data_IF_363864306423
#
_entry.id   IF_363864306423
#
_cell.length_a   1.000
_cell.length_b   1.000
_cell.length_c   1.000
_cell.angle_alpha   90.00
_cell.angle_beta   90.00
_cell.angle_gamma   90.00
#
_symmetry.space_group_name_H-M   'P 1'
#
loop_
_entity.id
_entity.type
_entity.pdbx_description
1 polymer ?
#
# COMPACT_ATOMS: atom_id res chain seq x y z
N UNK A 1 -19.07 18.75 8.61
CA UNK A 1 -18.37 17.99 8.59
C UNK A 1 -18.42 17.45 10.17
N UNK A 2 -17.44 18.26 10.85
CA UNK A 2 -17.25 18.05 12.28
C UNK A 2 -18.44 17.02 13.12
N UNK A 3 -19.89 17.25 12.50
CA UNK A 3 -20.82 16.68 13.51
C UNK A 3 -20.91 15.61 13.36
N UNK A 4 -20.64 15.14 11.65
CA UNK A 4 -20.68 13.67 11.50
C UNK A 4 -19.74 13.03 12.17
N UNK A 5 -18.40 13.44 11.71
CA UNK A 5 -16.77 12.67 12.07
C UNK A 5 -17.28 12.45 13.45
N UNK A 6 -17.60 13.40 14.57
CA UNK A 6 -17.65 12.85 15.64
C UNK A 6 -19.04 11.38 15.93
N UNK A 7 -19.74 11.47 15.32
CA UNK A 7 -20.75 10.25 15.47
C UNK A 7 -19.96 8.93 14.36
N UNK A 8 -18.65 9.01 13.82
CA UNK A 8 -17.95 7.41 13.24
C UNK A 8 -18.32 7.98 11.14
N UNK A 9 -19.14 8.84 11.09
CA UNK A 9 -19.79 9.33 10.04
C UNK A 9 -18.03 9.99 8.78
N UNK A 10 -17.22 8.90 8.42
CA UNK A 10 -15.92 10.05 7.72
C UNK A 10 -16.50 10.14 6.36
N UNK A 11 -17.38 10.05 5.51
CA UNK A 11 -17.73 10.03 4.61
C UNK A 11 -18.41 10.96 4.24
N UNK A 12 -18.44 12.23 3.30
CA UNK A 12 -19.50 13.09 3.23
C UNK A 12 -19.39 13.57 1.56
N UNK A 13 -20.90 13.19 1.13
CA UNK A 13 -20.57 13.94 -0.63
C UNK A 13 -20.39 15.71 -0.17
N UNK A 14 -20.24 16.03 -1.42
CA UNK A 14 -20.04 17.63 -1.59
C UNK A 14 -19.92 17.97 -3.20
N UNK A 15 -21.38 17.63 -3.72
CA UNK A 15 -21.40 17.61 -5.13
C UNK A 15 -21.53 16.38 -5.46
N UNK A 16 -20.39 16.20 -6.66
CA UNK A 16 -19.85 14.93 -7.48
C UNK A 16 -18.62 14.38 -6.04
N UNK A 17 -18.01 15.19 -4.93
CA UNK A 17 -17.00 14.90 -4.62
C UNK A 17 -17.24 14.35 -3.84
N UNK A 18 -16.52 13.15 -2.97
CA UNK A 18 -16.89 12.53 -2.00
C UNK A 18 -15.58 13.17 -0.59
N UNK A 19 -15.90 13.45 -0.05
CA UNK A 19 -15.10 13.91 1.03
C UNK A 19 -15.02 12.42 2.40
N UNK A 20 -13.45 12.31 2.26
CA UNK A 20 -12.82 11.07 3.31
C UNK A 20 -12.58 12.07 4.22
N UNK A 21 -12.62 12.35 6.08
CA UNK A 21 -11.75 12.34 6.50
C UNK A 21 -11.28 11.29 7.81
N UNK A 22 -9.79 10.89 7.74
CA UNK A 22 -9.10 9.84 8.18
C UNK A 22 -10.11 9.62 9.95
N UNK A 23 -10.20 8.88 10.11
CA UNK A 23 -10.47 8.31 11.37
C UNK A 23 -9.30 8.26 12.25
N UNK A 24 -8.05 7.59 11.82
CA UNK A 24 -7.14 7.26 12.58
C UNK A 24 -7.46 5.73 13.80
N UNK A 25 -8.49 4.93 13.64
CA UNK A 25 -8.75 4.18 13.92
C UNK A 25 -10.25 3.50 12.90
N UNK A 26 -9.57 2.05 13.04
CA UNK A 26 -10.69 1.14 12.08
C UNK A 26 -12.35 1.02 12.60
N UNK A 27 -12.94 1.58 11.65
CA UNK A 27 -14.43 1.13 11.56
C UNK A 27 -14.90 -0.14 11.05
N UNK A 28 -16.34 -0.64 11.43
CA UNK A 28 -16.67 -1.77 10.51
C UNK A 28 -18.12 -1.27 9.46
N UNK A 29 -17.39 -0.59 8.26
CA UNK A 29 -17.99 -0.01 7.71
C UNK A 29 -17.12 -0.57 6.25
N UNK A 30 -15.99 -1.30 6.32
CA UNK A 30 -15.40 -2.17 4.84
C UNK A 30 -16.00 -3.67 5.13
N UNK A 31 -17.21 -3.96 6.05
CA UNK A 31 -17.54 -5.32 5.64
C UNK A 31 -18.34 -5.52 4.30
N UNK A 32 -17.96 -7.28 4.50
CA UNK A 32 -18.09 -7.70 2.97
C UNK A 32 -19.82 -7.43 3.13
N UNK A 33 -20.79 -7.12 4.46
CA UNK A 33 -21.86 -7.01 4.64
C UNK A 33 -22.36 -5.97 3.75
N UNK A 34 -21.50 -4.57 4.21
CA UNK A 34 -21.73 -3.09 3.70
C UNK A 34 -21.32 -3.43 2.54
N UNK A 35 -20.40 -3.79 1.95
CA UNK A 35 -20.07 -4.12 0.50
C UNK A 35 -21.07 -4.32 -0.40
N UNK A 36 -22.33 -5.33 0.23
CA UNK A 36 -23.04 -5.84 -0.65
C UNK A 36 -24.02 -5.07 -0.79
N UNK A 37 -24.55 -3.95 0.54
CA UNK A 37 -25.92 -3.15 0.78
C UNK A 37 -25.45 -2.16 -0.12
N UNK A 38 -24.05 -2.21 -0.67
CA UNK A 38 -24.19 -0.94 -1.69
C UNK A 38 -23.99 -1.08 -2.65
N UNK A 39 -24.23 -3.01 -3.30
CA UNK A 39 -24.38 -3.57 -4.77
C UNK A 39 -25.86 -3.04 -5.09
N UNK A 40 -25.60 -1.95 -6.60
CA UNK A 40 -25.98 -1.46 -6.92
C UNK A 40 -27.43 -2.37 -8.17
N UNK A 41 -28.19 -1.99 -8.60
CA UNK A 41 -28.46 -2.61 -9.94
C UNK A 41 -28.25 -1.62 -11.04
N UNK A 42 -28.17 -0.59 -10.47
CA UNK A 42 -28.97 0.67 -11.93
C UNK A 42 -27.63 1.91 -11.44
N UNK A 43 -26.76 1.52 -10.61
CA UNK A 43 -25.22 2.94 -10.43
C UNK A 43 -25.93 3.74 -9.63
N UNK A 44 -27.43 4.20 -9.72
CA UNK A 44 -27.68 5.77 -8.97
C UNK A 44 -27.37 5.06 -7.93
N UNK A 45 -27.45 6.59 -6.98
CA UNK A 45 -27.32 7.37 -5.61
C UNK A 45 -28.62 6.32 -4.98
N UNK A 46 -28.58 5.38 -3.47
CA UNK A 46 -29.23 5.02 -2.95
C UNK A 46 -29.70 6.10 -1.93
N UNK A 47 -31.08 7.06 -1.84
CA UNK A 47 -31.31 8.18 -0.79
C UNK A 47 -31.14 7.56 0.81
N UNK A 48 -31.47 6.32 0.72
CA UNK A 48 -31.65 5.61 2.00
C UNK A 48 -30.14 5.20 2.59
N UNK A 49 -29.18 5.11 1.33
CA UNK A 49 -28.11 5.03 2.13
C UNK A 49 -26.68 5.90 2.60
N UNK A 50 -26.12 5.76 3.66
CA UNK A 50 -25.47 7.17 3.91
C UNK A 50 -24.30 7.39 2.65
N UNK A 51 -23.64 8.46 2.72
CA UNK A 51 -22.19 8.59 1.80
C UNK A 51 -21.30 7.57 2.01
N UNK A 52 -20.49 7.14 1.18
CA UNK A 52 -19.72 5.88 1.42
C UNK A 52 -19.03 5.72 -0.06
N UNK A 53 -17.62 5.42 -0.09
CA UNK A 53 -17.16 5.05 -0.93
C UNK A 53 -17.58 4.21 -1.83
N UNK A 54 -18.08 3.08 -1.73
CA UNK A 54 -18.78 2.17 -2.43
C UNK A 54 -20.06 2.60 -3.64
N UNK A 55 -20.19 3.93 -2.63
CA UNK A 55 -21.75 4.23 -3.67
C UNK A 55 -20.82 4.74 -4.80
N UNK A 56 -19.55 5.33 -4.60
CA UNK A 56 -19.04 6.05 -6.23
C UNK A 56 -18.37 4.78 -7.03
N UNK A 57 -17.79 3.93 -6.35
CA UNK A 57 -17.71 2.43 -6.85
C UNK A 57 -18.67 1.99 -7.53
N UNK A 58 -20.00 1.86 -7.35
CA UNK A 58 -20.94 0.88 -8.22
C UNK A 58 -21.31 2.00 -9.30
N UNK A 59 -21.29 3.25 -8.77
CA UNK A 59 -21.95 4.37 -9.84
C UNK A 59 -20.71 4.77 -11.13
N UNK A 60 -19.68 4.52 -10.86
CA UNK A 60 -18.47 4.23 -12.05
C UNK A 60 -18.42 2.83 -12.45
N UNK A 61 -18.50 1.74 -12.05
CA UNK A 61 -18.99 0.18 -12.31
C UNK A 61 -20.21 0.62 -13.31
N UNK A 62 -21.19 0.93 -13.31
CA UNK A 62 -22.24 1.06 -14.49
C UNK A 62 -21.97 2.29 -14.94
N UNK A 63 -21.43 3.27 -15.32
CA UNK A 63 -21.08 4.16 -16.09
C UNK A 63 -19.83 3.07 -17.08
N UNK A 64 -18.81 2.85 -16.75
CA UNK A 64 -17.84 2.33 -17.32
C UNK A 64 -18.79 1.04 -18.83
N UNK A 65 -19.73 0.34 -18.06
CA UNK A 65 -20.36 -0.59 -18.99
C UNK A 65 -21.82 0.19 -19.73
N UNK A 66 -22.01 1.47 -19.47
CA UNK A 66 -23.63 2.01 -19.46
C UNK A 66 -23.13 2.71 -20.73
N UNK A 67 -21.38 3.17 -20.74
CA UNK A 67 -21.17 4.72 -21.41
C UNK A 67 -20.08 4.04 -22.57
N UNK A 68 -19.98 2.87 -21.96
CA UNK A 68 -18.50 2.15 -22.76
C UNK A 68 -17.37 3.16 -22.41
N UNK A 69 -17.04 4.06 -21.41
CA UNK A 69 -15.95 5.04 -21.29
C UNK A 69 -15.03 4.43 -20.35
N UNK A 70 -13.79 4.50 -19.75
CA UNK A 70 -13.13 4.27 -18.95
C UNK A 70 -13.17 5.28 -17.83
N UNK A 71 -13.49 4.84 -16.33
CA UNK A 71 -13.67 5.47 -15.55
C UNK A 71 -12.42 5.73 -14.49
N UNK A 72 -12.41 6.90 -14.03
CA UNK A 72 -11.40 6.79 -12.79
C UNK A 72 -11.80 7.95 -11.49
N UNK A 73 -10.99 6.82 -10.72
CA UNK A 73 -10.97 7.50 -9.42
C UNK A 73 -9.27 8.48 -8.83
N UNK A 74 -9.55 9.87 -8.55
CA UNK A 74 -8.43 10.88 -8.09
C UNK A 74 -8.50 10.86 -6.85
N UNK A 75 -7.57 10.18 -6.12
CA UNK A 75 -7.67 10.58 -4.49
C UNK A 75 -6.69 11.64 -4.26
N UNK A 76 -6.92 13.11 -3.66
CA UNK A 76 -6.24 13.81 -3.58
C UNK A 76 -6.47 14.10 -1.99
N UNK A 77 -5.10 14.42 -1.54
CA UNK A 77 -5.11 14.89 -0.34
C UNK A 77 -3.28 14.86 0.39
N UNK A 78 -3.29 15.48 1.76
CA UNK A 78 -2.08 15.67 2.40
C UNK A 78 -1.42 13.95 2.95
N UNK A 79 -0.52 13.83 2.87
CA UNK A 79 0.42 12.54 3.81
C UNK A 79 -0.32 12.26 5.04
N UNK A 80 -0.74 10.76 5.12
CA UNK A 80 -2.04 9.97 6.25
C UNK A 80 -3.28 10.73 5.97
N UNK A 81 -3.80 11.20 4.85
CA UNK A 81 -5.20 11.48 5.07
C UNK A 81 -6.09 10.37 4.31
N UNK A 82 -5.83 9.26 4.42
CA UNK A 82 -6.24 7.64 3.74
C UNK A 82 -6.16 7.26 2.54
N UNK A 83 -5.27 7.69 1.68
CA UNK A 83 -5.83 7.55 0.18
C UNK A 83 -5.57 6.08 -0.15
N UNK A 84 -4.25 5.73 0.56
CA UNK A 84 -4.15 4.38 0.36
C UNK A 84 -5.00 3.55 0.93
N UNK A 85 -5.66 3.72 1.66
CA UNK A 85 -6.85 2.95 2.01
C UNK A 85 -8.33 2.72 1.54
N UNK A 86 -8.75 4.19 0.75
CA UNK A 86 -9.48 4.26 0.34
C UNK A 86 -9.39 3.57 -1.46
N UNK A 87 -7.84 3.53 -1.72
CA UNK A 87 -7.71 2.69 -3.16
C UNK A 87 -7.56 1.43 -2.70
N UNK A 88 -7.34 0.70 -1.82
CA UNK A 88 -7.62 -0.62 -1.40
C UNK A 88 -8.86 -1.04 -1.09
N UNK A 89 -9.86 -0.12 -0.55
CA UNK A 89 -10.89 -0.86 -0.50
C UNK A 89 -12.23 -0.54 -2.31
N UNK A 90 -12.01 0.35 -2.71
CA UNK A 90 -12.20 0.62 -4.36
C UNK A 90 -12.01 -0.79 -5.00
N UNK A 91 -10.85 -1.30 -4.72
CA UNK A 91 -10.37 -2.19 -5.47
C UNK A 91 -11.01 -3.29 -4.96
N UNK A 92 -10.81 -3.60 -3.28
CA UNK A 92 -11.73 -4.73 -3.48
C UNK A 92 -13.14 -4.76 -3.29
N UNK A 93 -13.70 -4.02 -3.34
CA UNK A 93 -15.00 -4.09 -3.37
C UNK A 93 -15.63 -3.97 -5.51
N UNK A 94 -14.69 -3.54 -6.04
CA UNK A 94 -15.07 -4.03 -7.34
C UNK A 94 -14.26 -5.31 -7.92
N UNK A 95 -13.18 -5.67 -7.08
CA UNK A 95 -13.31 -7.60 -7.34
C UNK A 95 -14.39 -8.22 -6.74
N UNK A 96 -14.89 -7.81 -5.61
CA UNK A 96 -15.94 -8.30 -5.06
C UNK A 96 -17.02 -8.63 -5.72
N UNK A 97 -17.34 -7.46 -6.20
CA UNK A 97 -18.46 -7.08 -7.71
C UNK A 97 -18.44 -7.68 -8.95
N UNK A 98 -17.18 -8.39 -9.40
CA UNK A 98 -16.89 -8.74 -10.36
C UNK A 98 -16.63 -10.14 -10.86
N UNK A 99 -17.04 -10.92 -9.32
CA UNK A 99 -17.69 -11.99 -9.19
C UNK A 99 -16.84 -13.66 -9.70
N UNK A 100 -16.00 -13.53 -10.80
CA UNK A 100 -15.53 -14.58 -11.15
C UNK A 100 -13.97 -14.72 -11.06
N UNK A 101 -13.41 -14.15 -10.41
CA UNK A 101 -11.57 -14.54 -10.03
C UNK A 101 -11.68 -13.86 -8.50
N UNK A 102 -12.61 -13.72 -7.67
CA UNK A 102 -12.31 -13.12 -6.30
C UNK A 102 -11.18 -13.31 -5.64
N UNK A 103 -11.22 -14.52 -5.47
CA UNK A 103 -9.61 -15.12 -4.70
C UNK A 103 -8.59 -15.37 -5.03
N UNK A 104 -8.33 -15.67 -6.47
CA UNK A 104 -6.93 -15.01 -7.07
C UNK A 104 -6.17 -13.77 -7.24
N UNK A 105 -7.48 -13.15 -7.94
CA UNK A 105 -6.78 -11.73 -8.18
C UNK A 105 -6.32 -11.14 -6.60
N UNK A 106 -7.27 -11.34 -5.79
CA UNK A 106 -7.50 -10.42 -4.42
C UNK A 106 -6.24 -11.27 -3.54
N UNK A 107 -5.83 -12.28 -3.88
CA UNK A 107 -4.62 -13.05 -3.57
C UNK A 107 -3.52 -12.39 -3.61
N UNK A 108 -3.30 -11.98 -5.13
CA UNK A 108 -1.87 -11.81 -5.81
C UNK A 108 -2.33 -10.58 -5.36
N UNK A 109 -2.96 -9.90 -5.84
CA UNK A 109 -3.03 -7.97 -5.26
C UNK A 109 -2.42 -7.90 -4.33
N UNK A 110 -3.00 -8.63 -2.97
CA UNK A 110 -2.23 -7.96 -2.08
C UNK A 110 -0.85 -8.86 -1.30
N UNK A 111 -0.20 -9.92 -2.20
CA UNK A 111 0.95 -10.09 -2.29
C UNK A 111 1.85 -8.43 -2.99
N UNK A 112 1.49 -8.42 -3.82
CA UNK A 112 1.89 -7.26 -4.74
C UNK A 112 1.71 -5.92 -4.21
N UNK A 113 0.72 -5.74 -3.16
CA UNK A 113 0.46 -4.04 -2.26
C UNK A 113 1.86 -4.51 -1.04
N UNK A 114 1.78 -5.56 -0.75
CA UNK A 114 2.92 -5.89 0.24
C UNK A 114 4.50 -5.79 -0.55
N UNK A 115 4.55 -6.13 -1.56
CA UNK A 115 6.20 -5.45 -1.98
C UNK A 115 6.06 -3.74 -2.35
N UNK A 116 5.00 -3.20 -2.73
CA UNK A 116 5.33 -2.30 -3.23
C UNK A 116 5.43 -1.37 -1.65
N UNK A 117 4.54 -1.67 -1.05
CA UNK A 117 4.85 -0.76 0.91
C UNK A 117 6.42 -1.25 1.20
N UNK A 118 6.61 -2.41 1.29
CA UNK A 118 8.33 -2.74 1.26
C UNK A 118 8.92 -1.80 0.69
N UNK A 119 8.97 -1.25 -0.35
CA UNK A 119 9.85 -0.91 -1.23
C UNK A 119 9.70 0.97 -1.29
N UNK A 120 8.16 1.43 -1.39
CA UNK A 120 8.56 2.59 -1.64
C UNK A 120 7.39 3.42 -0.21
N UNK A 121 7.65 2.57 0.71
CA UNK A 121 6.77 3.11 1.98
C UNK A 121 8.13 3.13 2.91
N UNK A 122 7.55 4.25 4.12
CA UNK A 122 9.04 5.04 5.32
C UNK A 122 7.93 5.21 6.18
N UNK A 123 8.26 5.03 7.60
CA UNK A 123 7.98 5.55 8.83
C UNK A 123 8.28 7.15 8.59
N UNK A 124 7.43 7.92 9.35
CA UNK A 124 7.22 9.35 9.05
C UNK A 124 6.54 9.55 10.95
N UNK A 125 6.90 10.91 11.02
CA UNK A 125 6.46 11.26 12.43
C UNK A 125 5.03 11.38 12.28
N UNK A 126 4.37 11.28 11.58
CA UNK A 126 2.56 11.53 11.61
C UNK A 126 1.86 9.62 11.28
N UNK A 127 3.08 9.24 10.33
CA UNK A 127 2.69 7.90 9.76
C UNK A 127 3.34 6.54 9.80
N UNK A 128 3.07 5.74 9.87
CA UNK A 128 4.20 5.15 10.13
C UNK A 128 4.00 3.71 9.01
N UNK A 129 3.40 3.95 8.08
CA UNK A 129 2.72 3.78 6.21
C UNK A 129 2.92 4.56 5.55
N UNK A 130 3.83 5.63 5.08
CA UNK A 130 3.50 6.80 4.52
C UNK A 130 4.32 5.97 2.85
N UNK A 131 3.16 6.46 1.68
CA UNK A 131 3.75 6.02 0.64
C UNK A 131 4.54 7.27 0.08
N UNK A 132 5.88 6.67 -0.47
CA UNK A 132 6.77 8.17 -0.96
C UNK A 132 6.74 7.92 -2.54
N UNK A 133 5.69 7.41 -3.12
CA UNK A 133 5.22 7.50 -4.77
C UNK A 133 4.19 7.30 -4.99
N UNK A 134 3.56 7.78 -6.34
CA UNK A 134 2.11 7.58 -6.39
C UNK A 134 1.98 6.52 -7.66
N UNK A 135 0.70 5.84 -7.47
CA UNK A 135 0.23 4.34 -7.59
C UNK A 135 -0.79 4.68 -8.23
N UNK A 136 -0.76 4.06 -9.87
CA UNK A 136 -1.85 3.92 -10.72
C UNK A 136 -2.39 2.71 -11.00
N UNK A 137 -3.19 2.76 -10.77
CA UNK A 137 -3.82 1.01 -10.62
C UNK A 137 -4.88 1.01 -11.88
N UNK A 138 -4.26 0.39 -12.88
CA UNK A 138 -5.60 0.29 -13.96
C UNK A 138 -6.44 -0.90 -13.80
N UNK A 139 -7.45 -1.30 -13.57
CA UNK A 139 -8.14 -2.63 -13.57
C UNK A 139 -8.82 -2.83 -14.95
N UNK A 140 -8.72 -4.08 -15.82
CA UNK A 140 -9.43 -4.37 -16.84
C UNK A 140 -10.72 -5.37 -16.61
N UNK A 141 -11.70 -4.57 -17.52
CA UNK A 141 -12.73 -5.49 -17.07
C UNK A 141 -13.49 -6.28 -18.87
N UNK A 142 -13.97 -7.14 -19.11
CA UNK A 142 -14.19 -7.54 -20.16
C UNK A 142 -15.71 -6.75 -20.18
N UNK A 143 -15.97 -6.30 -21.37
CA UNK A 143 -17.51 -5.82 -21.40
C UNK A 143 -18.61 -6.75 -21.45
N UNK A 144 -18.87 -7.54 -22.07
CA UNK A 144 -19.57 -9.12 -22.00
C UNK A 144 -20.19 -9.36 -21.03
N UNK A 145 -18.91 -9.87 -20.15
CA UNK A 145 -19.28 -10.85 -18.61
C UNK A 145 -19.15 -9.63 -17.77
N UNK A 146 -18.58 -8.33 -17.97
CA UNK A 146 -18.94 -7.34 -16.58
C UNK A 146 -17.77 -7.83 -15.57
N UNK A 147 -16.63 -8.59 -16.15
CA UNK A 147 -15.56 -9.41 -15.24
C UNK A 147 -14.32 -8.80 -14.96
N UNK A 148 -13.49 -8.66 -14.11
CA UNK A 148 -12.21 -8.31 -13.85
C UNK A 148 -11.37 -9.27 -14.81
N UNK A 149 -10.98 -8.90 -15.46
CA UNK A 149 -10.02 -10.28 -16.74
C UNK A 149 -8.31 -9.79 -16.43
N UNK A 150 -7.68 -8.56 -15.99
CA UNK A 150 -6.84 -8.12 -15.65
C UNK A 150 -6.42 -6.56 -15.11
N UNK A 151 -5.02 -6.63 -14.52
CA UNK A 151 -4.72 -5.51 -13.64
C UNK A 151 -3.33 -5.00 -13.74
N UNK A 152 -3.20 -3.50 -14.04
CA UNK A 152 -1.85 -3.18 -14.30
C UNK A 152 -1.67 -1.94 -13.41
N UNK A 153 -0.47 -1.55 -13.01
CA UNK A 153 0.08 -1.07 -11.78
C UNK A 153 1.52 -0.10 -12.70
N UNK A 154 1.24 0.85 -12.04
CA UNK A 154 2.40 1.91 -13.20
C UNK A 154 2.67 2.95 -11.57
N UNK A 155 4.14 3.14 -11.30
CA UNK A 155 4.48 3.59 -10.23
C UNK A 155 4.63 5.16 -10.69
N UNK A 156 4.99 6.17 -9.98
CA UNK A 156 5.38 7.44 -10.44
C UNK A 156 6.35 8.13 -9.56
N UNK A 157 7.27 9.29 -9.32
CA UNK A 157 7.54 9.76 -8.43
C UNK A 157 8.22 9.17 -6.83
N UNK A 158 8.59 8.16 -7.03
CA UNK A 158 9.16 7.44 -6.33
C UNK A 158 10.26 8.65 -5.41
N UNK A 159 10.04 9.25 -4.09
CA UNK A 159 11.06 9.80 -3.54
C UNK A 159 13.08 9.55 -3.22
N UNK A 160 13.53 9.54 -4.65
CA UNK A 160 14.80 8.37 -4.53
C UNK A 160 15.53 9.18 -3.36
N UNK A 161 15.84 10.30 -2.94
CA UNK A 161 16.60 10.82 -2.21
C UNK A 161 16.30 10.54 -1.12
N UNK A 162 15.29 9.72 -0.50
CA UNK A 162 15.28 9.44 0.57
C UNK A 162 15.99 8.44 1.21
N UNK A 163 16.64 7.72 0.08
CA UNK A 163 17.43 6.78 0.02
C UNK A 163 18.39 7.00 0.54
N UNK A 164 19.34 8.53 0.36
CA UNK A 164 20.69 8.59 0.63
C UNK A 164 20.40 9.77 1.51
N UNK A 165 19.27 10.55 1.90
CA UNK A 165 19.12 11.38 2.83
C UNK A 165 17.82 11.37 3.00
N UNK A 166 17.50 11.06 4.80
CA UNK A 166 15.69 10.79 5.28
C UNK A 166 15.79 12.34 6.25
N UNK A 167 14.40 12.94 5.62
CA UNK A 167 13.87 13.92 7.09
C UNK A 167 13.82 14.01 8.09
N UNK A 168 14.40 14.78 8.90
CA UNK A 168 14.27 14.45 10.60
C UNK A 168 12.99 13.83 11.48
N UNK A 169 13.60 12.99 12.14
CA UNK A 169 12.44 12.03 12.37
C UNK A 169 11.68 10.98 11.58
N UNK A 170 12.20 10.87 10.26
CA UNK A 170 11.97 9.72 9.27
C UNK A 170 12.96 8.75 9.37
N UNK A 171 12.54 7.54 9.17
CA UNK A 171 13.09 6.26 8.64
C UNK A 171 13.62 6.49 7.24
N UNK A 172 14.48 5.37 6.32
CA UNK A 172 14.41 5.29 4.77
C UNK A 172 13.08 4.48 4.20
N UNK A 173 13.20 4.07 3.51
CA UNK A 173 11.91 2.62 2.63
C UNK A 173 12.34 1.71 4.04
N UNK A 174 10.80 0.96 4.23
CA UNK A 174 10.66 0.07 5.19
C UNK A 174 11.38 -1.71 4.67
N UNK A 175 11.48 -1.69 3.72
CA UNK A 175 12.66 -2.39 3.50
C UNK A 175 14.04 -3.04 4.04
N UNK A 176 14.64 -1.66 4.01
CA UNK A 176 15.76 -1.39 4.50
C UNK A 176 16.12 -2.27 6.15
N UNK A 177 15.00 -1.94 7.23
CA UNK A 177 14.39 -2.07 8.41
C UNK A 177 13.90 -3.81 8.16
N UNK A 178 13.25 -4.00 7.28
CA UNK A 178 12.54 -5.30 7.02
C UNK A 178 13.85 -6.03 6.84
N UNK A 179 15.31 -6.06 6.06
CA UNK A 179 16.29 -6.55 5.91
C UNK A 179 17.01 -6.75 7.02
N UNK A 180 17.28 -5.46 7.69
CA UNK A 180 18.13 -5.39 8.80
C UNK A 180 17.38 -6.75 10.11
N UNK A 181 15.97 -6.56 10.02
CA UNK A 181 15.62 -6.88 11.39
C UNK A 181 15.24 -8.54 11.52
N UNK A 182 15.17 -8.87 9.72
CA UNK A 182 14.34 -9.99 9.59
C UNK A 182 15.16 -11.27 8.85
N UNK A 183 16.64 -10.95 8.31
CA UNK A 183 17.50 -11.78 8.43
C UNK A 183 17.91 -12.58 9.38
N UNK A 184 18.47 -14.02 9.24
CA UNK A 184 19.24 -14.56 9.63
C UNK A 184 20.75 -14.03 10.32
N UNK A 185 21.28 -14.46 10.83
CA UNK A 185 22.93 -14.24 11.44
C UNK A 185 23.80 -15.02 10.68
N UNK A 186 23.05 -15.70 9.75
CA UNK A 186 23.99 -16.58 9.08
C UNK A 186 23.37 -15.85 7.41
N UNK A 187 22.45 -15.20 7.07
CA UNK A 187 22.42 -14.61 5.80
C UNK A 187 22.75 -13.13 5.81
N UNK A 188 23.01 -12.30 7.16
CA UNK A 188 23.40 -11.59 7.42
C UNK A 188 24.86 -10.90 7.63
N UNK A 189 25.62 -12.45 8.03
CA UNK A 189 26.91 -12.55 7.56
C UNK A 189 27.33 -12.77 6.15
N UNK A 190 26.88 -13.34 5.25
CA UNK A 190 26.66 -13.91 3.78
C UNK A 190 26.97 -12.25 2.91
N UNK A 191 25.79 -11.56 3.75
CA UNK A 191 26.06 -9.98 3.05
C UNK A 191 26.80 -9.09 3.86
N UNK A 192 27.62 -9.16 4.51
CA UNK A 192 28.14 -8.16 5.39
C UNK A 192 27.62 -7.43 6.04
N UNK A 193 26.36 -7.57 6.95
CA UNK A 193 25.13 -6.87 7.20
C UNK A 193 25.76 -6.81 8.84
N UNK A 194 26.64 -7.27 9.49
CA UNK A 194 26.94 -7.63 10.75
C UNK A 194 26.38 -6.13 11.46
N UNK A 195 26.63 -5.13 11.30
CA UNK A 195 26.66 -3.64 11.98
C UNK A 195 25.79 -3.20 11.56
N UNK A 196 24.63 -3.11 12.54
CA UNK A 196 23.44 -1.86 12.04
C UNK A 196 23.80 -0.56 12.23
N UNK A 197 23.97 -0.46 13.16
CA UNK A 197 25.29 1.11 13.50
C UNK A 197 26.30 1.34 12.34
N UNK A 198 26.19 0.81 11.20
CA UNK A 198 27.55 1.54 10.77
C UNK A 198 26.93 2.09 9.27
N UNK A 199 25.82 1.80 9.09
CA UNK A 199 25.04 2.31 7.86
C UNK A 199 24.87 3.59 7.50
N UNK A 200 25.24 4.35 6.36
CA UNK A 200 24.81 5.89 6.94
C UNK A 200 23.91 6.23 6.45
N UNK A 201 23.13 5.53 5.59
CA UNK A 201 21.62 4.94 5.24
C UNK A 201 20.41 4.47 5.96
N UNK A 202 20.93 4.35 6.82
CA UNK A 202 20.03 3.98 8.16
C UNK A 202 20.43 4.97 9.37
N UNK A 203 21.51 5.12 9.39
CA UNK A 203 21.77 5.84 10.47
C UNK A 203 20.89 7.11 11.10
N UNK A 204 20.25 7.89 10.78
CA UNK A 204 19.56 9.05 11.17
C UNK A 204 18.98 8.98 12.29
N UNK A 205 18.44 8.08 12.56
CA UNK A 205 16.70 7.94 13.34
C UNK A 205 16.81 6.56 14.54
N UNK A 206 17.96 5.79 14.41
CA UNK A 206 17.58 4.38 14.99
C UNK A 206 18.66 4.21 16.10
N UNK A 207 19.09 5.35 16.83
CA UNK A 207 19.81 5.04 18.03
C UNK A 207 18.86 4.88 19.26
N UNK A 208 18.37 3.97 19.52
CA UNK A 208 17.97 3.24 21.04
C UNK A 208 16.74 2.87 21.41
N UNK A 209 15.91 3.43 20.56
CA UNK A 209 14.17 2.50 21.12
C UNK A 209 12.94 1.94 20.18
N UNK A 210 13.89 1.16 19.26
CA UNK A 210 13.34 0.13 18.79
C UNK A 210 13.28 -1.18 19.89
N UNK A 211 11.53 -1.60 20.57
CA UNK A 211 11.52 -2.27 20.98
C UNK A 211 11.88 -3.82 20.33
N UNK A 212 12.34 -4.71 21.19
CA UNK A 212 12.02 -6.18 20.96
C UNK A 212 11.03 -6.83 20.14
N UNK A 213 9.66 -5.90 20.25
CA UNK A 213 8.79 -6.70 19.80
C UNK A 213 8.57 -6.04 18.08
N UNK A 214 9.23 -4.60 17.88
CA UNK A 214 8.87 -3.99 16.94
C UNK A 214 10.02 -4.78 15.69
N UNK A 215 11.09 -5.48 16.00
CA UNK A 215 12.09 -6.32 15.70
C UNK A 215 11.38 -7.79 15.54
N UNK A 216 10.80 -8.60 16.54
CA UNK A 216 9.73 -9.58 15.80
C UNK A 216 9.38 -9.39 15.07
N UNK A 217 8.22 -8.39 15.31
CA UNK A 217 7.24 -7.98 13.81
C UNK A 217 7.46 -8.02 12.61
N UNK A 218 9.22 -6.75 12.56
CA UNK A 218 9.71 -6.82 11.07
C UNK A 218 10.05 -8.06 10.21
N UNK A 219 10.88 -9.26 11.57
CA UNK A 219 11.01 -10.45 11.40
C UNK A 219 9.68 -11.33 10.46
N UNK A 220 8.62 -10.93 11.02
CA UNK A 220 7.36 -11.74 10.48
C UNK A 220 7.38 -10.97 9.01
N UNK A 221 7.05 -9.43 8.76
CA UNK A 221 7.05 -9.06 7.72
C UNK A 221 7.91 -9.06 6.59
N UNK A 222 9.18 -9.63 6.87
CA UNK A 222 10.26 -10.34 6.02
C UNK A 222 9.42 -11.15 5.18
N UNK A 223 9.26 -12.24 6.56
CA UNK A 223 8.96 -13.69 5.71
C UNK A 223 7.79 -13.41 4.73
N UNK A 224 7.07 -12.85 4.92
CA UNK A 224 5.69 -12.41 4.31
C UNK A 224 5.99 -12.04 2.86
N UNK A 225 6.68 -10.79 2.91
CA UNK A 225 7.47 -10.21 1.42
C UNK A 225 7.91 -11.24 0.70
N UNK A 226 9.23 -12.27 1.47
CA UNK A 226 9.79 -13.29 0.48
C UNK A 226 8.87 -14.23 -0.13
N UNK A 227 7.36 -14.55 0.86
CA UNK A 227 6.33 -15.19 0.23
C UNK A 227 5.47 -14.65 -0.64
N UNK A 228 5.25 -13.06 -0.57
CA UNK A 228 5.00 -12.43 -1.56
C UNK A 228 5.38 -12.52 -2.93
N UNK A 229 6.80 -12.42 -2.97
CA UNK A 229 7.70 -12.46 -4.18
C UNK A 229 7.44 -13.39 -4.79
N UNK A 230 7.42 -14.99 -4.15
CA UNK A 230 7.14 -16.07 -4.78
C UNK A 230 6.32 -16.42 -5.48
N UNK A 231 5.01 -16.03 -4.58
CA UNK A 231 3.64 -16.06 -5.54
C UNK A 231 3.28 -15.46 -6.29
N UNK A 232 4.30 -13.99 -6.72
CA UNK A 232 4.14 -12.92 -7.78
C UNK A 232 4.85 -13.41 -9.03
N UNK A 233 6.20 -14.51 -8.80
CA UNK A 233 6.80 -15.80 -9.54
C UNK A 233 8.22 -15.20 -9.73
N UNK A 234 8.52 -14.57 -8.71
CA UNK A 234 9.83 -14.46 -8.26
C UNK A 234 10.57 -16.08 -7.51
N UNK A 235 11.63 -16.33 -8.43
CA UNK A 235 12.54 -17.70 -7.83
C UNK A 235 13.21 -17.20 -6.55
N UNK A 236 13.51 -18.39 -6.13
CA UNK A 236 14.01 -18.10 -5.03
C UNK A 236 16.11 -17.34 -5.06
N UNK A 237 16.26 -17.53 -6.22
CA UNK A 237 17.74 -16.76 -6.60
C UNK A 237 17.07 -15.20 -6.75
N UNK A 238 16.40 -15.01 -7.71
CA UNK A 238 15.96 -13.42 -7.69
C UNK A 238 15.69 -13.03 -6.60
N UNK A 239 15.38 -14.01 -5.42
CA UNK A 239 14.95 -12.97 -3.68
C UNK A 239 16.02 -12.94 -3.17
N UNK A 240 16.99 -13.90 -3.59
CA UNK A 240 18.57 -13.71 -3.42
C UNK A 240 19.49 -12.39 -3.87
N UNK A 241 19.27 -12.57 -4.29
CA UNK A 241 19.82 -11.40 -5.48
C UNK A 241 19.77 -10.15 -4.90
N UNK A 242 17.81 -10.05 -4.74
CA UNK A 242 17.41 -8.54 -4.48
C UNK A 242 18.02 -8.22 -2.97
N UNK A 243 18.57 -9.46 -2.35
CA UNK A 243 18.70 -8.93 -1.00
C UNK A 243 20.32 -8.84 -0.83
N UNK A 244 21.39 -9.19 -2.09
CA UNK A 244 22.61 -8.53 -2.47
C UNK A 244 22.37 -7.57 -2.92
N UNK A 245 21.72 -7.08 -3.21
CA UNK A 245 21.55 -5.81 -4.41
C UNK A 245 20.90 -4.59 -3.07
N UNK A 246 20.14 -4.79 -2.35
CA UNK A 246 19.58 -4.67 -1.13
C UNK A 246 21.29 -3.81 -0.33
N UNK A 247 22.04 -5.08 0.10
CA UNK A 247 23.01 -5.17 1.09
C UNK A 247 24.06 -3.75 0.55
N UNK A 248 24.38 -4.18 -1.27
CA UNK A 248 25.04 -3.63 -1.80
C UNK A 248 24.62 -2.38 -1.55
N UNK A 249 23.61 -1.44 -1.81
CA UNK A 249 23.14 -0.03 -1.33
C UNK A 249 23.68 -0.18 -0.47
N UNK A 250 23.44 -0.34 0.96
CA UNK A 250 24.09 0.25 2.29
C UNK A 250 25.39 0.43 2.26
N UNK A 251 26.13 -0.56 1.48
CA UNK A 251 27.63 -0.69 1.29
C UNK A 251 28.28 0.56 0.58
N UNK A 252 27.25 0.89 -0.49
CA UNK A 252 27.64 2.18 -1.35
C UNK A 252 27.02 2.92 -0.21
N UNK A 253 26.61 3.63 0.36
CA UNK A 253 25.93 4.73 1.27
C UNK A 253 27.67 4.81 2.06
N UNK A 254 28.25 3.82 2.73
CA UNK A 254 29.41 3.64 3.58
C UNK A 254 30.81 4.20 3.00
N UNK A 255 30.67 4.03 1.98
CA UNK A 255 32.15 4.66 0.94
C UNK A 255 32.46 6.14 1.36
N UNK A 256 33.61 6.25 1.46
CA UNK A 256 34.05 7.93 1.84
C UNK A 256 35.31 8.28 0.94
N UNK A 257 34.62 9.42 0.12
CA UNK A 257 35.61 9.96 -0.61
C UNK A 257 36.80 10.69 0.01
N UNK A 258 37.84 10.87 -0.38
CA UNK A 258 38.96 11.67 0.21
C UNK A 258 39.82 12.69 -0.86
N UNK A 259 39.52 13.81 -0.47
CA UNK A 259 40.14 14.90 -1.75
C UNK A 259 41.59 14.59 -1.74
#
# INVERSE_FOLDING_TARGET
>A
IQKRFGNNQIYTFIGDILLLVNPYKELPIYSSMVSQLHFSSSGKLCSSLPPHLFSCVERAFHQLFQEQRPQCFILSGERGSGKSEASKQIIRHLTCRAASSRAMLDSRFKHVMCILEAFGHAKTTLNDLSSCFIKYFELQFCERKQQLTGARIYTYLLEKSRLVSQPLGQSNFLIFSLLMDGLSAEEKHGLHLNNLCAHRYLNQTMQDDVSTGERSLNREKLAVLKQALNVVGFSNLEVENLFVILAAILHLGDIRFTA
#
